data_IF_965397381103
#
_entry.id   IF_965397381103
#
_cell.length_a   1.000
_cell.length_b   1.000
_cell.length_c   1.000
_cell.angle_alpha   90.00
_cell.angle_beta   90.00
_cell.angle_gamma   90.00
#
_symmetry.space_group_name_H-M   'P 1'
#
loop_
_entity.id
_entity.type
_entity.pdbx_description
1 polymer ?
#
# COMPACT_ATOMS: atom_id res chain seq x y z
N UNK A 1 -12.53 -1.48 -18.82
CA UNK A 1 -12.76 -2.35 -18.49
C UNK A 1 -11.34 -3.00 -18.30
N UNK A 2 -11.17 -4.23 -17.44
CA UNK A 2 -9.93 -5.64 -17.08
C UNK A 2 -10.52 -6.07 -18.14
N UNK A 3 -10.19 -7.08 -19.58
CA UNK A 3 -10.94 -7.80 -20.04
C UNK A 3 -10.84 -9.27 -19.80
N UNK A 4 -11.82 -9.76 -19.09
CA UNK A 4 -12.58 -11.21 -19.09
C UNK A 4 -11.12 -11.87 -18.33
N UNK A 5 -10.52 -12.11 -19.59
CA UNK A 5 -9.47 -13.29 -20.07
C UNK A 5 -8.49 -13.08 -19.10
N UNK A 6 -8.25 -11.32 -18.53
CA UNK A 6 -7.01 -10.89 -17.70
C UNK A 6 -7.21 -11.20 -16.01
N UNK A 7 -8.85 -11.47 -15.62
CA UNK A 7 -9.35 -11.66 -15.00
C UNK A 7 -9.29 -13.01 -14.79
N UNK A 8 -9.73 -14.10 -15.47
CA UNK A 8 -9.52 -15.18 -15.66
C UNK A 8 -8.12 -16.03 -14.97
N UNK A 9 -7.18 -15.17 -15.87
CA UNK A 9 -5.45 -15.29 -15.54
C UNK A 9 -5.43 -15.17 -13.75
N UNK A 10 -5.83 -14.30 -13.78
CA UNK A 10 -5.16 -13.51 -12.05
C UNK A 10 -5.86 -14.60 -11.59
N UNK A 11 -6.95 -15.14 -11.35
CA UNK A 11 -7.27 -16.00 -10.14
C UNK A 11 -7.29 -16.91 -10.13
N UNK A 12 -6.68 -17.71 -11.48
CA UNK A 12 -5.98 -19.09 -11.86
C UNK A 12 -4.64 -18.86 -11.12
N UNK A 13 -4.04 -17.78 -11.34
CA UNK A 13 -2.50 -17.52 -10.53
C UNK A 13 -2.70 -17.07 -9.36
N UNK A 14 -3.58 -16.90 -8.35
CA UNK A 14 -3.63 -16.54 -7.16
C UNK A 14 -4.21 -17.72 -6.44
N UNK A 15 -5.18 -18.82 -7.21
CA UNK A 15 -5.58 -20.34 -6.33
C UNK A 15 -4.29 -21.08 -6.64
N UNK A 16 -3.36 -21.01 -7.36
CA UNK A 16 -2.17 -21.59 -7.11
C UNK A 16 -0.64 -20.88 -6.08
N UNK A 17 -0.95 -19.87 -5.85
CA UNK A 17 0.13 -19.63 -4.31
C UNK A 17 -0.85 -19.56 -3.13
N UNK A 18 -0.44 -19.77 -2.27
CA UNK A 18 0.20 -19.82 -0.62
C UNK A 18 0.24 -18.29 0.00
N UNK A 19 0.56 -17.53 -1.16
CA UNK A 19 1.41 -16.16 -0.81
C UNK A 19 0.03 -15.17 -0.79
N UNK A 20 -0.35 -14.35 0.55
CA UNK A 20 -0.16 -13.03 0.35
C UNK A 20 0.26 -11.72 0.22
N UNK A 21 -0.24 -10.97 -0.34
CA UNK A 21 0.72 -9.38 -0.20
C UNK A 21 -0.08 -8.46 1.05
N UNK A 22 0.74 -8.35 1.93
CA UNK A 22 0.17 -7.53 2.89
C UNK A 22 1.02 -6.14 3.06
N UNK A 23 -0.01 -4.91 2.93
CA UNK A 23 0.35 -3.44 3.03
C UNK A 23 0.29 -3.12 4.68
N UNK A 24 1.59 -3.00 4.79
CA UNK A 24 2.02 -2.17 6.53
C UNK A 24 1.65 -0.50 6.61
N UNK A 25 0.72 -0.08 6.86
CA UNK A 25 0.88 1.30 6.80
C UNK A 25 1.60 1.71 8.32
N UNK A 26 2.90 2.68 8.05
CA UNK A 26 3.94 2.85 9.06
C UNK A 26 3.96 3.93 8.95
N UNK A 27 4.15 4.62 10.47
CA UNK A 27 4.61 5.93 10.91
C UNK A 27 5.93 6.12 11.54
N UNK A 28 6.80 6.58 11.26
CA UNK A 28 7.84 6.86 11.68
C UNK A 28 8.77 8.22 12.53
N UNK A 29 9.74 8.56 12.99
CA UNK A 29 10.64 9.71 13.08
C UNK A 29 11.82 9.44 12.66
N UNK A 30 11.85 10.08 11.76
CA UNK A 30 12.97 10.29 10.45
C UNK A 30 14.32 10.41 11.35
N UNK A 31 14.91 11.38 12.65
CA UNK A 31 15.71 11.40 13.05
C UNK A 31 16.13 10.05 13.50
N UNK A 32 15.21 9.29 14.25
CA UNK A 32 15.88 7.72 14.97
C UNK A 32 16.67 6.95 13.52
N UNK A 33 16.24 7.51 12.47
CA UNK A 33 17.03 6.28 11.32
C UNK A 33 18.04 6.95 10.43
N UNK A 34 19.12 6.45 10.13
CA UNK A 34 20.25 6.96 9.67
C UNK A 34 19.79 6.80 7.87
N UNK A 35 18.79 5.87 7.48
CA UNK A 35 18.20 5.90 5.64
C UNK A 35 16.92 4.63 6.19
N UNK A 36 16.22 5.04 4.83
CA UNK A 36 15.21 4.53 4.71
C UNK A 36 15.50 3.11 4.57
N UNK A 37 16.18 3.21 3.35
CA UNK A 37 16.82 1.45 2.82
C UNK A 37 17.97 0.62 3.88
N UNK A 38 18.24 -0.69 4.08
CA UNK A 38 18.75 -1.35 4.79
C UNK A 38 20.02 -0.87 4.12
N UNK A 39 21.56 -0.86 5.16
CA UNK A 39 22.53 0.04 4.89
C UNK A 39 23.58 -0.97 6.15
N UNK A 40 24.73 -1.49 5.68
CA UNK A 40 25.28 -2.19 6.37
C UNK A 40 25.78 -1.43 7.64
N UNK A 41 25.38 -2.19 9.28
CA UNK A 41 26.21 -1.37 10.38
C UNK A 41 25.22 0.05 10.49
N UNK A 42 24.13 0.36 10.16
CA UNK A 42 23.26 1.49 10.17
C UNK A 42 22.04 1.03 10.52
N UNK A 43 21.26 1.75 11.31
CA UNK A 43 19.67 1.61 11.66
C UNK A 43 18.81 2.41 10.61
N UNK A 44 17.83 1.52 10.15
CA UNK A 44 16.80 2.03 8.87
C UNK A 44 15.66 1.79 9.04
N UNK A 45 14.84 2.45 8.42
CA UNK A 45 13.28 2.19 8.69
C UNK A 45 13.12 0.62 8.36
N UNK A 46 13.54 0.07 6.92
CA UNK A 46 13.59 -1.33 6.67
C UNK A 46 14.28 -2.24 7.44
N UNK A 47 15.34 -2.27 8.35
CA UNK A 47 15.85 -2.81 9.21
C UNK A 47 14.96 -3.45 10.41
N UNK A 48 14.47 -2.11 11.31
CA UNK A 48 13.56 -2.23 12.02
C UNK A 48 12.20 -2.81 11.84
N UNK A 49 11.57 -2.48 10.61
CA UNK A 49 10.52 -3.20 10.24
C UNK A 49 10.92 -4.38 10.39
N UNK A 50 11.92 -5.16 9.72
CA UNK A 50 12.49 -6.54 9.11
C UNK A 50 12.42 -6.90 10.48
N UNK A 51 13.00 -6.68 11.89
CA UNK A 51 13.31 -7.09 13.10
C UNK A 51 12.15 -6.73 13.90
N UNK A 52 10.72 -6.23 13.68
CA UNK A 52 9.95 -6.15 13.97
C UNK A 52 8.51 -7.10 13.20
N UNK A 53 8.66 -7.49 12.49
CA UNK A 53 8.56 -8.89 11.76
C UNK A 53 9.05 -10.22 12.21
N UNK A 54 10.31 -10.09 12.21
CA UNK A 54 10.78 -11.38 12.84
C UNK A 54 10.34 -11.64 14.21
N UNK A 55 10.46 -10.05 15.37
CA UNK A 55 9.76 -10.35 16.91
C UNK A 55 8.36 -10.85 16.98
N UNK A 56 7.58 -10.61 15.60
CA UNK A 56 6.29 -11.25 15.84
C UNK A 56 6.10 -12.74 15.16
N UNK A 57 7.27 -13.38 14.65
CA UNK A 57 7.28 -14.56 13.72
C UNK A 57 7.02 -14.70 12.50
N UNK A 58 6.49 -13.53 12.49
CA UNK A 58 6.54 -13.30 10.10
C UNK A 58 8.12 -13.70 9.35
N UNK A 59 7.34 -14.51 8.63
CA UNK A 59 8.53 -15.04 7.84
C UNK A 59 7.59 -14.59 6.32
N UNK A 60 8.47 -13.70 5.94
CA UNK A 60 8.10 -12.84 4.34
C UNK A 60 8.90 -13.36 3.35
N UNK A 61 8.41 -13.04 2.05
CA UNK A 61 9.21 -13.93 1.00
C UNK A 61 9.23 -12.81 0.26
N UNK A 62 10.57 -12.99 -0.28
CA UNK A 62 11.34 -11.93 -1.19
C UNK A 62 11.80 -10.52 0.05
N UNK A 63 12.15 -9.67 -0.89
CA UNK A 63 12.36 -8.16 0.25
C UNK A 63 10.97 -7.45 0.65
N UNK A 64 11.28 -6.26 1.19
CA UNK A 64 10.29 -5.60 1.35
C UNK A 64 10.04 -3.91 -0.01
N UNK A 65 9.23 -4.25 -0.47
CA UNK A 65 8.92 -3.27 -1.24
C UNK A 65 8.18 -1.91 -0.44
N UNK A 66 8.29 -0.28 -0.77
CA UNK A 66 7.65 -0.01 -0.59
C UNK A 66 6.80 1.41 -1.35
N UNK A 67 6.05 2.40 -0.34
CA UNK A 67 5.22 3.60 -1.42
C UNK A 67 6.13 4.71 -1.88
N UNK A 68 6.71 5.29 -1.15
CA UNK A 68 7.83 5.69 -0.82
C UNK A 68 9.40 5.67 0.01
N UNK A 69 10.20 6.10 -1.03
CA UNK A 69 11.69 5.86 -0.12
C UNK A 69 11.95 7.45 0.30
N UNK A 70 12.24 7.46 1.52
CA UNK A 70 12.80 8.65 2.16
C UNK A 70 14.31 9.26 2.39
N UNK A 71 14.57 10.19 2.27
CA UNK A 71 16.20 10.79 2.82
C UNK A 71 16.18 10.69 4.54
N UNK A 72 17.43 10.88 4.80
CA UNK A 72 18.11 10.89 6.28
C UNK A 72 16.84 11.77 6.95
N UNK A 73 16.67 11.54 8.31
CA UNK A 73 15.86 12.55 8.86
C UNK A 73 14.63 13.13 8.60
N UNK A 74 13.78 12.57 7.14
CA UNK A 74 12.23 12.70 6.85
C UNK A 74 11.50 12.31 7.37
N UNK A 75 10.29 12.22 8.20
CA UNK A 75 9.77 11.75 8.82
C UNK A 75 8.65 11.30 8.38
N UNK A 76 7.72 10.17 8.51
CA UNK A 76 6.45 9.74 7.86
C UNK A 76 5.31 9.75 9.04
N UNK A 77 4.19 9.95 8.49
CA UNK A 77 2.88 10.02 9.13
C UNK A 77 2.07 8.79 8.85
N UNK A 78 2.25 8.12 7.82
CA UNK A 78 1.54 7.27 6.51
C UNK A 78 2.12 6.66 5.55
N UNK A 79 3.59 6.13 5.56
CA UNK A 79 4.21 5.29 4.33
C UNK A 79 3.40 4.19 4.04
N UNK A 80 3.97 2.99 3.51
CA UNK A 80 3.38 1.89 3.38
C UNK A 80 4.92 1.38 3.19
N UNK A 81 4.61 0.20 3.48
CA UNK A 81 5.63 -1.15 3.25
C UNK A 81 4.66 -2.29 2.61
N UNK A 82 5.62 -2.76 1.73
CA UNK A 82 4.60 -4.18 0.97
C UNK A 82 5.30 -5.64 1.41
N UNK A 83 4.53 -6.61 1.70
CA UNK A 83 5.41 -7.53 1.72
C UNK A 83 4.67 -8.74 1.12
N UNK A 84 5.38 -9.58 1.06
CA UNK A 84 4.59 -11.52 0.22
C UNK A 84 4.25 -12.16 1.32
N UNK A 85 3.83 -13.17 2.13
CA UNK A 85 3.81 -14.21 3.47
C UNK A 85 3.03 -15.40 3.29
N UNK A 86 2.85 -16.11 3.53
CA UNK A 86 2.09 -17.13 3.71
C UNK A 86 0.96 -17.11 5.03
N UNK A 87 1.47 -16.59 5.44
CA UNK A 87 0.88 -16.24 7.22
C UNK A 87 -0.23 -15.74 6.95
N UNK A 88 -1.70 -15.90 8.16
CA UNK A 88 -2.37 -15.06 8.03
C UNK A 88 -1.99 -13.58 8.67
N UNK A 89 -2.13 -12.66 8.54
CA UNK A 89 -1.47 -11.62 8.72
C UNK A 89 -2.66 -10.74 9.66
N UNK A 90 -2.73 -10.48 10.80
CA UNK A 90 -3.92 -9.67 11.70
C UNK A 90 -2.85 -8.97 12.45
N UNK A 91 -3.52 -7.57 12.27
CA UNK A 91 -2.97 -6.15 13.22
C UNK A 91 -3.01 -6.24 14.49
N UNK A 92 -4.20 -6.99 15.15
CA UNK A 92 -4.71 -7.24 16.71
C UNK A 92 -3.83 -8.15 16.83
N UNK A 93 -2.44 -8.77 16.69
CA UNK A 93 -1.78 -9.95 17.18
C UNK A 93 -0.88 -9.67 16.65
N UNK A 94 -0.60 -8.72 16.76
CA UNK A 94 1.32 -8.38 16.37
C UNK A 94 1.58 -7.30 17.08
N UNK A 95 2.75 -6.96 17.55
CA UNK A 95 3.57 -5.95 18.34
C UNK A 95 3.77 -5.45 17.34
N UNK A 96 3.06 -3.84 17.12
CA UNK A 96 3.27 -2.93 16.24
C UNK A 96 3.90 -1.97 16.20
N UNK A 97 4.70 -1.66 17.19
CA UNK A 97 5.91 -0.64 17.39
C UNK A 97 7.03 -0.98 17.86
N UNK A 98 8.14 -0.27 17.15
CA UNK A 98 9.61 -0.16 17.83
C UNK A 98 10.24 1.10 17.62
N UNK A 99 11.17 1.34 18.25
CA UNK A 99 11.47 2.58 18.80
C UNK A 99 12.05 3.15 17.30
N UNK A 100 11.39 4.13 17.23
CA UNK A 100 11.13 5.24 16.04
C UNK A 100 10.22 4.73 14.76
N UNK A 101 9.34 3.55 15.03
CA UNK A 101 8.84 3.11 13.95
C UNK A 101 7.63 2.74 14.58
N UNK A 102 5.94 2.65 14.08
CA UNK A 102 4.91 2.14 14.42
C UNK A 102 4.12 1.38 12.99
N UNK A 103 3.50 0.84 13.60
CA UNK A 103 2.37 0.07 12.45
C UNK A 103 0.99 0.84 12.89
N UNK A 104 -0.03 1.46 11.75
CA UNK A 104 -1.14 1.83 12.14
C UNK A 104 -1.81 1.05 11.91
N UNK A 105 -2.12 -0.15 10.60
CA UNK A 105 -2.74 -0.68 10.24
C UNK A 105 -2.15 -1.42 9.49
N UNK A 106 -2.58 -3.20 9.04
CA UNK A 106 -2.34 -3.63 7.98
C UNK A 106 -3.30 -4.14 6.98
N UNK A 107 -3.57 -3.86 5.72
CA UNK A 107 -3.97 -4.49 4.38
C UNK A 107 -3.99 -5.82 4.10
N UNK A 108 -4.86 -6.37 3.35
CA UNK A 108 -4.77 -8.17 2.49
C UNK A 108 -4.79 -7.65 1.47
N UNK A 109 -3.97 -8.28 0.62
CA UNK A 109 -3.97 -7.62 -1.07
C UNK A 109 -3.35 -9.08 -1.76
N UNK A 110 -3.39 -9.54 -3.40
CA UNK A 110 -2.90 -10.08 -3.86
C UNK A 110 -1.35 -10.31 -3.76
N UNK A 111 -0.63 -11.11 -3.70
CA UNK A 111 0.96 -11.42 -3.31
C UNK A 111 1.43 -10.89 -5.09
N UNK A 112 3.04 -10.62 -4.80
CA UNK A 112 3.82 -10.30 -5.84
C UNK A 112 3.23 -8.79 -6.95
N UNK A 113 2.71 -8.38 -6.28
CA UNK A 113 2.73 -6.67 -7.07
C UNK A 113 3.66 -6.46 -6.91
N UNK A 114 4.46 -5.73 -8.61
CA UNK A 114 4.69 -4.41 -8.53
C UNK A 114 4.67 -3.07 -7.79
N UNK A 115 5.15 -3.12 -6.31
CA UNK A 115 3.91 -2.55 -5.28
C UNK A 115 4.23 -0.67 -6.07
N UNK A 116 5.62 -0.61 -6.19
CA UNK A 116 5.85 0.67 -6.39
C UNK A 116 5.20 1.40 -7.57
N UNK A 117 4.90 0.68 -8.41
CA UNK A 117 3.56 0.84 -9.32
C UNK A 117 2.56 0.82 -9.76
N UNK A 118 1.92 0.27 -7.96
CA UNK A 118 0.69 0.76 -7.58
C UNK A 118 0.19 2.04 -6.58
N UNK A 119 1.30 2.63 -6.70
CA UNK A 119 0.91 4.32 -5.44
C UNK A 119 0.63 5.12 -7.11
N UNK A 120 -0.25 6.03 -6.86
CA UNK A 120 -0.65 6.99 -7.72
C UNK A 120 -0.12 8.49 -7.37
N UNK A 121 -0.24 8.60 -5.95
CA UNK A 121 0.20 10.27 -5.62
C UNK A 121 0.81 9.82 -4.45
N UNK A 122 1.27 10.58 -4.33
CA UNK A 122 2.58 10.88 -2.87
C UNK A 122 2.40 12.44 -2.55
N UNK A 123 2.26 12.70 -1.21
CA UNK A 123 1.93 13.35 -0.32
C UNK A 123 3.05 13.77 0.39
N UNK A 124 3.70 15.23 0.22
CA UNK A 124 4.86 15.66 1.53
C UNK A 124 4.04 17.11 1.88
N UNK A 125 4.41 17.31 3.46
CA UNK A 125 4.76 18.47 3.79
C UNK A 125 5.60 18.73 4.02
N UNK A 126 5.63 20.69 4.07
CA UNK A 126 6.91 20.98 4.55
C UNK A 126 7.12 21.92 5.53
N UNK A 127 8.02 21.70 6.95
CA UNK A 127 7.72 22.56 7.99
C UNK A 127 8.40 23.11 8.54
N UNK A 128 9.26 24.35 7.79
CA UNK A 128 9.97 25.23 7.81
C UNK A 128 10.12 26.30 8.80
N UNK A 129 11.18 26.65 9.29
CA UNK A 129 10.95 27.76 10.52
C UNK A 129 10.89 28.86 9.87
N UNK A 130 10.11 29.81 10.19
CA UNK A 130 9.39 31.18 9.89
C UNK A 130 10.65 32.20 9.76
N UNK A 131 11.79 31.81 11.13
CA UNK A 131 12.39 32.90 11.09
C UNK A 131 13.96 32.97 10.15
N UNK A 132 13.95 31.66 8.90
CA UNK A 132 14.53 31.41 8.32
C UNK A 132 14.28 31.26 6.88
N UNK A 133 12.89 31.84 6.42
CA UNK A 133 12.64 32.13 5.43
C UNK A 133 12.68 33.10 5.13
N UNK A 134 12.65 33.34 3.89
CA UNK A 134 13.72 34.84 2.80
C UNK A 134 12.44 35.74 2.36
N UNK A 135 11.61 34.67 1.42
CA UNK A 135 10.95 35.13 0.31
C UNK A 135 9.67 35.55 1.52
N UNK A 136 8.91 36.54 0.83
CA UNK A 136 7.86 37.14 1.43
C UNK A 136 6.77 36.00 0.64
N UNK A 137 4.95 36.01 1.10
CA UNK A 137 4.12 35.11 1.10
C UNK A 137 3.69 35.10 -0.51
N UNK A 138 4.13 36.31 -0.92
CA UNK A 138 3.32 37.12 -2.50
C UNK A 138 4.44 35.63 -3.38
N UNK A 139 5.64 36.12 -2.98
CA UNK A 139 6.99 35.59 -3.62
C UNK A 139 6.95 34.24 -3.98
N UNK A 140 6.20 33.19 -2.30
CA UNK A 140 5.98 31.88 -1.95
C UNK A 140 5.00 31.84 -2.63
N UNK A 141 3.95 32.12 -2.91
CA UNK A 141 2.45 31.82 -3.69
C UNK A 141 3.31 31.50 -5.24
N UNK A 142 3.55 32.71 -5.70
CA UNK A 142 3.77 32.58 -6.95
C UNK A 142 4.88 31.80 -7.65
N UNK A 143 5.67 31.43 -6.57
CA UNK A 143 7.05 30.39 -7.11
C UNK A 143 5.92 28.69 -6.78
N UNK A 144 5.01 29.12 -5.65
CA UNK A 144 4.22 27.51 -6.00
C UNK A 144 3.92 27.47 -7.30
N UNK A 145 2.54 28.42 -7.36
CA UNK A 145 2.06 28.29 -9.02
C UNK A 145 3.07 27.79 -9.98
N UNK A 146 3.91 28.37 -10.89
CA UNK A 146 5.19 28.63 -11.46
C UNK A 146 5.94 27.32 -11.34
N UNK A 147 6.36 26.39 -10.50
CA UNK A 147 6.36 25.16 -10.20
C UNK A 147 5.79 23.72 -10.43
N UNK A 148 4.06 24.09 -10.28
CA UNK A 148 3.21 23.47 -10.45
C UNK A 148 2.90 22.98 -11.77
N UNK A 149 2.46 21.66 -11.62
CA UNK A 149 1.74 20.69 -12.99
C UNK A 149 2.87 20.03 -13.84
N UNK A 150 2.59 19.64 -14.54
CA UNK A 150 3.47 18.62 -15.65
C UNK A 150 4.81 19.02 -16.19
N UNK A 151 5.80 19.09 -15.99
CA UNK A 151 6.71 19.44 -16.62
C UNK A 151 8.59 18.81 -16.25
N UNK A 152 9.49 19.08 -16.54
CA UNK A 152 10.55 18.28 -16.69
C UNK A 152 11.38 19.28 -15.49
N UNK A 153 11.73 18.52 -14.05
CA UNK A 153 12.33 19.05 -13.13
C UNK A 153 13.65 18.58 -13.26
N UNK A 154 14.69 18.41 -13.80
CA UNK A 154 16.17 17.79 -13.61
C UNK A 154 16.24 19.24 -13.29
N UNK A 155 16.24 20.05 -12.90
CA UNK A 155 16.81 21.54 -12.51
C UNK A 155 16.59 21.14 -10.78
N UNK A 156 15.89 20.31 -10.27
CA UNK A 156 15.56 20.13 -8.78
C UNK A 156 16.03 18.56 -8.44
N UNK A 157 17.02 18.59 -8.94
CA UNK A 157 17.11 17.08 -8.20
C UNK A 157 18.63 17.06 -8.12
N UNK A 158 19.51 16.07 -7.35
CA UNK A 158 20.87 15.96 -7.01
C UNK A 158 21.20 15.11 -8.39
N UNK A 159 22.87 14.99 -8.20
CA UNK A 159 23.48 14.05 -9.04
C UNK A 159 22.83 12.52 -9.25
N UNK A 160 22.43 12.07 -8.24
CA UNK A 160 21.65 10.96 -8.63
C UNK A 160 20.62 10.80 -9.49
N UNK A 161 19.86 11.83 -8.99
CA UNK A 161 18.58 11.91 -9.76
C UNK A 161 18.76 12.62 -11.39
N UNK A 162 19.36 12.79 -11.78
CA UNK A 162 19.94 13.66 -13.15
C UNK A 162 20.23 12.13 -13.92
N UNK A 163 20.65 11.02 -13.61
CA UNK A 163 21.08 9.87 -14.18
C UNK A 163 19.97 9.34 -14.52
N UNK A 164 18.57 9.68 -14.30
CA UNK A 164 17.36 8.99 -14.39
C UNK A 164 17.25 9.09 -15.76
N UNK A 165 16.44 7.82 -16.48
CA UNK A 165 15.88 8.26 -17.85
C UNK A 165 14.66 9.19 -18.18
N UNK A 166 13.80 9.53 -17.00
CA UNK A 166 12.71 10.07 -16.94
C UNK A 166 12.07 11.03 -16.11
N UNK A 167 12.82 12.40 -16.30
CA UNK A 167 12.79 13.85 -15.02
C UNK A 167 11.24 14.15 -15.26
N UNK A 168 10.28 13.88 -16.14
CA UNK A 168 9.23 14.50 -16.44
C UNK A 168 7.88 14.14 -14.78
N UNK A 169 7.33 14.88 -14.24
CA UNK A 169 6.91 15.09 -13.00
C UNK A 169 5.66 15.65 -13.35
N UNK A 170 4.50 15.39 -12.67
CA UNK A 170 3.38 15.98 -12.19
C UNK A 170 3.29 16.35 -10.69
N UNK A 171 3.57 17.82 -10.78
CA UNK A 171 3.71 18.09 -9.19
C UNK A 171 2.80 19.06 -8.64
N UNK A 172 1.52 19.19 -7.76
CA UNK A 172 1.30 20.34 -7.52
C UNK A 172 1.61 20.74 -5.85
N UNK A 173 2.24 22.35 -5.96
CA UNK A 173 3.14 22.36 -4.41
C UNK A 173 1.64 23.96 -4.44
N UNK A 174 1.51 23.59 -3.04
CA UNK A 174 0.43 24.98 -2.41
C UNK A 174 1.52 25.62 -0.87
N UNK A 175 1.24 26.73 -0.75
CA UNK A 175 1.64 27.25 0.43
C UNK A 175 0.76 27.80 1.45
N UNK A 176 0.01 27.42 2.63
CA UNK A 176 -0.86 27.45 3.29
C UNK A 176 -0.62 27.04 5.24
N UNK A 177 -0.88 28.11 5.76
CA UNK A 177 -0.38 28.28 7.59
C UNK A 177 0.88 28.27 7.60
N UNK A 178 1.65 28.84 6.69
CA UNK A 178 3.17 28.60 7.26
C UNK A 178 3.98 27.27 6.38
N UNK A 179 2.86 27.03 6.14
CA UNK A 179 3.47 25.52 5.55
C UNK A 179 3.05 25.09 3.59
N UNK A 180 4.67 24.42 3.01
CA UNK A 180 4.53 24.06 2.09
C UNK A 180 3.77 22.28 1.68
N UNK A 181 2.84 22.19 0.93
CA UNK A 181 2.00 21.01 0.69
C UNK A 181 2.67 20.33 -0.85
N UNK A 182 3.09 19.37 -0.72
CA UNK A 182 3.05 18.68 -2.14
C UNK A 182 2.34 18.12 -2.38
N UNK A 183 2.09 17.56 -3.26
CA UNK A 183 1.39 16.34 -4.26
C UNK A 183 1.69 15.81 -5.25
N UNK A 184 2.13 14.74 -5.32
CA UNK A 184 2.85 14.63 -7.20
C UNK A 184 2.55 12.82 -7.46
N UNK A 185 3.03 12.31 -9.02
CA UNK A 185 2.57 11.08 -8.99
C UNK A 185 4.24 10.51 -9.05
N UNK A 186 5.09 11.03 -8.01
CA UNK A 186 6.38 10.67 -8.07
C UNK A 186 7.41 12.02 -7.98
N UNK A 187 8.64 11.37 -7.17
CA UNK A 187 9.71 12.59 -7.20
C UNK A 187 10.89 12.07 -7.40
N UNK A 188 11.88 13.03 -8.12
CA UNK A 188 12.69 12.78 -8.03
C UNK A 188 13.91 12.80 -6.82
N UNK A 189 14.80 12.94 -6.62
CA UNK A 189 15.67 12.35 -5.71
C UNK A 189 16.44 13.87 -4.95
N UNK A 190 15.43 14.25 -3.72
CA UNK A 190 16.21 15.32 -3.26
C UNK A 190 14.97 16.38 -3.19
N UNK A 191 14.28 16.18 -4.80
CA UNK A 191 13.28 17.19 -5.14
C UNK A 191 12.22 18.06 -4.53
N UNK A 192 11.70 17.25 -3.13
CA UNK A 192 10.95 18.27 -2.22
C UNK A 192 11.57 18.98 -1.85
N UNK A 193 12.41 18.75 -1.34
CA UNK A 193 13.74 19.67 -0.08
C UNK A 193 14.32 20.48 -1.35
N UNK A 194 14.76 20.74 -2.55
CA UNK A 194 15.18 21.39 -3.25
C UNK A 194 14.58 22.54 -3.68
N UNK A 195 13.14 22.15 -4.04
CA UNK A 195 11.80 22.71 -4.56
C UNK A 195 11.45 23.56 -3.01
N UNK A 196 11.29 23.06 -1.98
CA UNK A 196 11.30 23.99 -0.75
C UNK A 196 11.62 24.89 -0.65
N UNK A 197 13.47 24.92 -0.85
CA UNK A 197 14.16 26.01 -0.63
C UNK A 197 14.40 26.77 -1.41
N UNK A 198 14.22 26.90 -2.91
CA UNK A 198 14.18 27.91 -3.84
C UNK A 198 12.73 28.41 -3.96
N UNK A 199 12.03 27.93 -3.49
CA UNK A 199 10.28 28.14 -3.34
C UNK A 199 10.66 29.34 -1.92
N UNK A 200 11.33 29.00 -0.81
CA UNK A 200 11.24 29.70 0.31
C UNK A 200 12.32 30.86 0.66
N UNK A 201 13.58 30.52 -0.33
CA UNK A 201 14.67 31.22 0.05
C UNK A 201 15.33 31.50 -1.79
N UNK A 202 15.08 31.30 -2.32
CA UNK A 202 15.71 31.43 -3.81
C UNK A 202 16.80 30.44 -3.90
N UNK A 203 17.14 29.11 -3.38
CA UNK A 203 18.58 28.40 -3.51
C UNK A 203 18.22 26.57 -3.62
N UNK A 204 18.80 26.49 -4.91
CA UNK A 204 18.47 25.25 -5.73
C UNK A 204 19.12 24.19 -4.37
N UNK A 205 20.05 24.18 -3.19
CA UNK A 205 20.69 23.07 -2.37
C UNK A 205 19.03 22.78 -1.61
N UNK A 206 19.22 21.74 -0.92
CA UNK A 206 18.35 20.76 -0.59
C UNK A 206 18.67 21.26 0.83
N UNK A 207 17.03 21.91 1.80
CA UNK A 207 16.93 22.03 2.98
C UNK A 207 17.06 20.68 3.89
N UNK A 208 17.12 20.78 5.09
CA UNK A 208 16.95 19.79 5.93
C UNK A 208 16.21 18.36 6.05
N UNK A 209 16.23 17.22 6.39
CA UNK A 209 15.11 16.56 6.26
C UNK A 209 14.01 16.42 7.00
N UNK A 210 14.55 16.53 8.41
CA UNK A 210 13.77 16.41 9.50
C UNK A 210 12.33 17.50 9.54
N UNK A 211 12.51 18.56 8.94
CA UNK A 211 11.25 19.63 8.23
C UNK A 211 10.29 18.93 6.93
N UNK A 212 10.80 17.57 6.68
CA UNK A 212 10.07 17.31 5.88
C UNK A 212 9.19 15.80 6.35
N UNK A 213 8.01 16.03 5.90
CA UNK A 213 6.83 14.74 6.41
C UNK A 213 6.65 14.32 4.98
N UNK A 214 6.54 12.73 5.02
CA UNK A 214 5.97 12.02 4.34
C UNK A 214 4.33 12.00 4.93
N UNK A 215 3.56 12.79 3.91
CA UNK A 215 2.28 12.40 4.26
C UNK A 215 1.13 11.25 4.42
N UNK A 216 1.36 10.44 3.36
CA UNK A 216 0.82 9.47 2.62
C UNK A 216 0.95 9.43 1.30
N UNK A 217 -0.05 7.94 1.01
CA UNK A 217 0.32 7.81 -0.44
C UNK A 217 -0.70 7.50 -1.12
N UNK A 218 -1.37 7.86 -1.79
CA UNK A 218 -2.64 7.20 -2.97
C UNK A 218 -2.73 6.10 -3.67
N UNK A 219 -3.53 4.88 -3.33
CA UNK A 219 -3.48 3.73 -3.96
C UNK A 219 -3.82 4.10 -5.35
N UNK A 220 -3.64 3.30 -6.54
CA UNK A 220 -3.82 3.64 -8.09
C UNK A 220 -5.34 2.69 -8.02
N UNK A 221 -6.29 3.14 -8.59
CA UNK A 221 -7.56 2.41 -8.82
C UNK A 221 -7.49 0.76 -9.11
N UNK A 222 -6.20 0.26 -9.78
CA UNK A 222 -6.14 -0.85 -9.74
C UNK A 222 -5.96 -2.11 -8.40
N UNK A 223 -4.67 -1.12 -7.50
CA UNK A 223 -4.65 -1.74 -6.18
C UNK A 223 -5.80 -1.61 -5.73
N UNK A 224 -6.15 -0.93 -5.60
CA UNK A 224 -7.65 -0.59 -4.61
C UNK A 224 -8.82 -1.82 -4.55
N UNK A 225 -8.91 -2.34 -6.00
CA UNK A 225 -9.75 -3.19 -6.20
C UNK A 225 -8.93 -4.67 -6.52
N UNK A 226 -7.70 -4.81 -5.50
CA UNK A 226 -7.48 -6.11 -5.57
C UNK A 226 -6.96 -6.03 -3.85
N UNK A 227 -7.83 -4.90 -2.95
CA UNK A 227 -7.91 -5.18 -1.61
C UNK A 227 -8.31 -5.99 -1.44
N UNK A 228 -8.20 -7.18 -0.69
CA UNK A 228 -9.15 -8.07 0.48
C UNK A 228 -9.96 -6.92 1.72
N UNK A 229 -11.43 -7.55 1.47
CA UNK A 229 -12.13 -7.32 3.16
C UNK A 229 -12.73 -8.40 3.33
N UNK A 230 -12.91 -8.39 4.68
CA UNK A 230 -14.46 -9.79 5.50
C UNK A 230 -15.12 -9.32 4.42
N UNK A 231 -16.29 -10.39 4.76
CA UNK A 231 -17.59 -10.29 4.17
C UNK A 231 -18.40 -10.94 5.75
N UNK A 232 -19.15 -10.51 5.84
CA UNK A 232 -20.73 -10.75 7.05
C UNK A 232 -20.68 -12.04 6.64
N UNK A 233 -21.22 -12.73 7.27
CA UNK A 233 -21.89 -13.90 7.20
C UNK A 233 -23.19 -14.15 6.86
N UNK A 234 -23.97 -12.75 7.43
CA UNK A 234 -25.19 -12.58 7.32
C UNK A 234 -25.55 -12.44 5.62
N UNK A 235 -24.53 -12.47 4.79
CA UNK A 235 -25.25 -12.71 3.18
C UNK A 235 -25.85 -14.03 2.87
N UNK A 236 -25.20 -14.74 3.65
CA UNK A 236 -25.84 -16.25 3.75
C UNK A 236 -27.23 -16.41 5.02
N UNK A 237 -27.85 -15.54 5.46
CA UNK A 237 -28.54 -15.42 6.63
C UNK A 237 -30.03 -16.02 6.13
N UNK A 238 -30.58 -15.11 5.43
CA UNK A 238 -32.06 -15.27 5.24
C UNK A 238 -32.57 -16.22 4.10
N UNK A 239 -33.54 -17.40 4.91
CA UNK A 239 -34.17 -17.84 3.89
C UNK A 239 -34.61 -17.73 2.55
N UNK A 240 -35.38 -16.49 2.64
CA UNK A 240 -35.47 -15.88 1.29
C UNK A 240 -34.25 -15.11 0.55
N UNK A 241 -32.84 -14.91 0.57
CA UNK A 241 -32.02 -15.03 -0.28
C UNK A 241 -32.13 -16.26 -0.76
N UNK A 242 -31.61 -17.54 0.56
CA UNK A 242 -31.33 -18.49 0.03
C UNK A 242 -32.13 -19.42 -0.94
N UNK A 243 -33.61 -19.14 -1.08
CA UNK A 243 -34.49 -19.78 -1.65
C UNK A 243 -34.64 -18.75 -3.04
N UNK A 244 -34.62 -17.12 -3.14
CA UNK A 244 -34.41 -16.57 -4.09
C UNK A 244 -32.57 -17.17 -4.97
N UNK A 245 -31.78 -16.88 -4.25
CA UNK A 245 -31.01 -18.42 -5.11
C UNK A 245 -31.20 -19.87 -5.77
N UNK A 246 -32.17 -19.95 -5.39
CA UNK A 246 -32.72 -21.45 -5.41
C UNK A 246 -31.90 -22.91 -4.73
N UNK A 247 -30.89 -22.44 -3.35
CA UNK A 247 -30.16 -22.82 -2.61
C UNK A 247 -30.87 -24.50 -1.76
N UNK A 248 -30.44 -25.53 -2.39
CA UNK A 248 -31.23 -26.69 -1.69
C UNK A 248 -30.10 -27.21 -0.49
N UNK A 249 -31.10 -27.86 0.73
CA UNK A 249 -30.30 -28.09 1.65
C UNK A 249 -29.17 -28.61 1.69
N UNK A 250 -28.69 -29.55 0.80
CA UNK A 250 -27.37 -29.84 0.19
C UNK A 250 -26.43 -28.37 0.34
N UNK A 251 -26.78 -27.87 -0.41
CA UNK A 251 -25.93 -26.66 -0.61
C UNK A 251 -25.53 -25.55 0.84
N UNK A 252 -26.84 -25.43 1.76
CA UNK A 252 -26.78 -25.10 2.97
C UNK A 252 -25.58 -25.89 3.65
N UNK A 253 -25.11 -27.38 3.95
CA UNK A 253 -24.45 -27.77 4.54
C UNK A 253 -22.97 -27.57 3.94
N UNK A 254 -23.08 -27.58 2.81
CA UNK A 254 -22.19 -26.77 1.84
C UNK A 254 -21.26 -25.15 2.51
N UNK A 255 -21.93 -24.15 2.67
CA UNK A 255 -22.20 -23.24 3.43
C UNK A 255 -21.54 -22.97 4.57
N UNK A 256 -21.96 -24.09 5.83
CA UNK A 256 -21.70 -24.09 6.71
C UNK A 256 -19.83 -24.88 6.78
N UNK A 257 -19.50 -25.45 5.95
CA UNK A 257 -17.93 -25.73 5.89
C UNK A 257 -17.14 -24.75 5.53
N UNK A 258 -17.48 -23.12 5.36
CA UNK A 258 -16.81 -22.21 5.36
C UNK A 258 -16.36 -21.29 6.50
N UNK A 259 -15.39 -21.27 6.89
CA UNK A 259 -14.65 -20.74 8.32
C UNK A 259 -14.66 -19.43 8.01
N UNK A 260 -14.03 -18.75 6.55
CA UNK A 260 -14.28 -17.11 6.61
C UNK A 260 -14.53 -17.12 5.38
N UNK A 261 -15.20 -15.67 5.12
CA UNK A 261 -15.20 -15.25 3.43
C UNK A 261 -14.32 -13.65 3.56
N UNK A 262 -13.67 -13.78 2.61
CA UNK A 262 -13.50 -12.08 2.08
C UNK A 262 -13.27 -11.99 0.43
N UNK A 263 -13.68 -10.84 0.25
CA UNK A 263 -13.58 -10.54 -1.44
C UNK A 263 -12.44 -9.21 -1.97
N UNK A 264 -11.96 -9.02 -3.05
CA UNK A 264 -11.89 -8.05 -3.57
C UNK A 264 -13.24 -7.93 -4.30
N UNK A 265 -12.46 -7.11 -5.55
CA UNK A 265 -13.89 -6.20 -6.52
C UNK A 265 -13.88 -7.32 -7.64
N UNK A 266 -13.20 -8.42 -7.69
CA UNK A 266 -13.22 -9.35 -8.82
C UNK A 266 -13.73 -10.95 -8.88
N UNK A 267 -13.46 -11.08 -6.85
CA UNK A 267 -13.65 -12.20 -6.75
C UNK A 267 -13.98 -12.58 -5.32
N UNK A 268 -14.24 -13.62 -4.47
CA UNK A 268 -14.20 -14.05 -3.12
C UNK A 268 -13.74 -15.19 -3.08
N UNK A 269 -12.95 -15.14 -1.96
CA UNK A 269 -12.33 -16.26 -1.36
C UNK A 269 -12.58 -17.05 0.09
N UNK A 270 -13.27 -17.97 -0.59
CA UNK A 270 -14.05 -18.96 0.66
C UNK A 270 -12.56 -19.53 1.15
N UNK A 271 -12.81 -19.27 2.50
CA UNK A 271 -11.60 -20.25 3.74
C UNK A 271 -12.20 -21.38 3.66
N UNK A 272 -11.97 -22.61 3.96
CA UNK A 272 -12.48 -23.93 4.08
C UNK A 272 -11.23 -24.51 5.34
N UNK A 273 -11.37 -25.78 5.98
CA UNK A 273 -10.84 -26.63 6.74
C UNK A 273 -9.89 -27.73 5.40
N UNK A 274 -8.51 -27.65 5.21
CA UNK A 274 -8.04 -28.38 4.47
C UNK A 274 -8.94 -29.99 3.32
N UNK A 275 -9.24 -30.20 4.60
CA UNK A 275 -9.89 -31.43 4.59
C UNK A 275 -11.41 -31.45 4.36
N UNK A 276 -12.02 -29.94 4.17
CA UNK A 276 -13.48 -29.97 3.81
C UNK A 276 -13.27 -29.27 2.30
N UNK A 277 -11.94 -29.20 1.46
CA UNK A 277 -11.73 -28.41 0.62
C UNK A 277 -12.35 -29.11 -0.89
N UNK A 278 -12.10 -30.62 -0.88
CA UNK A 278 -12.79 -31.41 -1.92
C UNK A 278 -14.30 -31.61 -1.99
N UNK A 279 -14.93 -31.68 -0.67
CA UNK A 279 -16.52 -31.53 -0.67
C UNK A 279 -17.33 -30.20 -1.11
N UNK A 280 -16.33 -29.40 -0.32
CA UNK A 280 -16.51 -27.66 -1.38
C UNK A 280 -16.85 -27.40 -2.88
N UNK A 281 -15.75 -28.15 -3.29
CA UNK A 281 -15.26 -28.37 -5.07
C UNK A 281 -16.54 -29.24 -5.48
N UNK A 282 -16.87 -30.34 -4.70
CA UNK A 282 -17.76 -31.78 -5.20
C UNK A 282 -16.71 -31.98 -6.29
N UNK A 283 -17.32 -33.72 -6.75
CA UNK A 283 -17.23 -33.93 -7.89
C UNK A 283 -16.90 -33.12 -9.48
N UNK A 284 -16.12 -32.89 -10.19
CA UNK A 284 -16.03 -32.28 -11.33
C UNK A 284 -16.17 -31.00 -11.27
N UNK A 285 -16.05 -30.22 -9.76
CA UNK A 285 -16.54 -29.10 -9.45
C UNK A 285 -18.15 -28.93 -9.54
N UNK A 286 -18.70 -29.59 -9.74
CA UNK A 286 -20.37 -29.16 -9.25
C UNK A 286 -20.41 -28.56 -8.40
N UNK A 287 -20.38 -28.49 -7.11
CA UNK A 287 -20.99 -27.98 -6.00
C UNK A 287 -20.09 -25.99 -6.28
N UNK A 288 -18.94 -26.05 -6.52
CA UNK A 288 -18.49 -24.80 -6.49
C UNK A 288 -19.12 -24.00 -7.79
N UNK A 289 -18.97 -24.81 -9.49
CA UNK A 289 -20.05 -23.78 -9.80
C UNK A 289 -21.60 -23.68 -10.02
N UNK A 290 -22.15 -24.31 -8.47
CA UNK A 290 -23.49 -24.14 -8.51
C UNK A 290 -23.22 -22.52 -7.94
N UNK A 291 -22.05 -22.71 -6.51
CA UNK A 291 -21.69 -21.24 -5.61
C UNK A 291 -21.56 -20.23 -6.71
N UNK A 292 -20.67 -20.13 -7.65
CA UNK A 292 -20.33 -19.15 -8.82
C UNK A 292 -21.24 -18.56 -9.57
N UNK A 293 -22.53 -19.10 -9.76
CA UNK A 293 -24.02 -18.64 -10.34
C UNK A 293 -24.37 -17.65 -9.17
N UNK A 294 -24.16 -17.81 -8.02
CA UNK A 294 -24.32 -16.33 -6.81
C UNK A 294 -23.79 -15.78 -6.64
N UNK A 295 -22.82 -16.27 -6.35
CA UNK A 295 -21.43 -15.27 -5.87
C UNK A 295 -20.47 -14.84 -7.08
N UNK A 296 -20.60 -15.08 -8.17
CA UNK A 296 -19.42 -14.85 -9.13
C UNK A 296 -18.37 -15.39 -9.13
N UNK A 297 -17.48 -14.94 -9.44
CA UNK A 297 -15.90 -15.88 -9.40
C UNK A 297 -15.55 -16.27 -7.96
N UNK A 298 -15.26 -17.49 -7.65
CA UNK A 298 -14.67 -17.77 -5.99
C UNK A 298 -13.27 -18.65 -6.20
N UNK A 299 -12.53 -18.21 -5.32
CA UNK A 299 -11.46 -18.86 -5.07
C UNK A 299 -11.25 -19.87 -3.30
N UNK A 300 -10.94 -21.37 -3.78
CA UNK A 300 -10.49 -21.38 -2.12
C UNK A 300 -9.51 -21.79 -2.10
N UNK A 301 -9.39 -21.38 -0.72
CA UNK A 301 -7.86 -21.66 0.02
C UNK A 301 -8.41 -22.09 1.25
N UNK A 302 -7.57 -23.44 1.34
CA UNK A 302 -7.49 -23.98 2.97
C UNK A 302 -7.00 -24.08 4.05
N UNK A 303 -7.04 -23.83 4.95
CA UNK A 303 -6.76 -23.72 6.26
C UNK A 303 -5.83 -24.74 7.03
N UNK A 304 -4.80 -25.25 7.56
CA UNK A 304 -4.87 -25.86 8.41
C UNK A 304 -5.10 -25.50 9.77
#
# INVERSE_FOLDING_TARGET
MIKTEKINRLIREFENTEYFGYMFFIEYNGEKFDSFDENSGKKSVKSEFRKLLEKNNIKIFKGIQQAGRTDKEVNAEENILYVNSKQHIMYEDIINECDGLKIKRISKTLPFLEFPQMIEKRYYIYEYPEHLIKNNEEKIKKNCEELSGKRNYIKFTSKKGKQLKNHIREIYVKFESGKLYFEGNGFLHQQVRIMSNFILNGSMRPLQGKYLIFKKADLSVKLKKLIFNNVDRKIFETEEDLKNYSIGIKEERILNIIENIEKNSYFYIFYVKEKNKSELIGKKGKNIKKLKKIFGNIVVKGKD
#
